data_IF_239570514751
#
_entry.id   IF_239570514751
#
_cell.length_a   1.000
_cell.length_b   1.000
_cell.length_c   1.000
_cell.angle_alpha   90.00
_cell.angle_beta   90.00
_cell.angle_gamma   90.00
#
_symmetry.space_group_name_H-M   'P 1'
#
loop_
_entity.id
_entity.type
_entity.pdbx_description
1 polymer ?
#
# COMPACT_ATOMS: atom_id res chain seq x y z
N UNK A 1 -8.14 -16.29 32.18
CA UNK A 1 -6.82 -16.63 31.46
C UNK A 1 -6.94 -15.84 30.28
N UNK A 2 -8.19 -15.76 29.50
CA UNK A 2 -8.06 -14.59 28.12
C UNK A 2 -7.04 -13.24 28.23
N UNK A 3 -7.48 -12.40 29.25
CA UNK A 3 -6.40 -11.11 30.00
C UNK A 3 -5.18 -11.50 29.53
N UNK A 4 -4.49 -12.29 30.33
CA UNK A 4 -2.63 -12.35 29.56
C UNK A 4 -2.20 -12.67 28.35
N UNK A 5 -3.00 -13.57 27.40
CA UNK A 5 -2.85 -13.68 26.09
C UNK A 5 -2.91 -12.28 25.05
N UNK A 6 -3.78 -11.42 25.27
CA UNK A 6 -3.42 -10.26 24.52
C UNK A 6 -2.43 -9.20 24.39
N UNK A 7 -2.11 -9.23 23.16
CA UNK A 7 -0.55 -8.45 23.16
C UNK A 7 -0.76 -7.21 23.58
N UNK A 8 -2.07 -6.35 23.61
CA UNK A 8 -1.78 -5.28 24.37
C UNK A 8 -1.50 -5.38 25.73
N UNK A 9 -1.41 -6.05 26.46
CA UNK A 9 -1.08 -6.17 27.67
C UNK A 9 0.40 -5.45 27.54
N UNK A 10 1.26 -5.81 26.71
CA UNK A 10 2.16 -5.39 26.62
C UNK A 10 2.80 -3.97 26.30
N UNK A 11 3.18 -3.31 27.00
CA UNK A 11 3.20 -1.56 26.92
C UNK A 11 3.83 -1.39 25.32
N UNK A 12 5.16 -1.86 25.31
CA UNK A 12 5.86 -1.58 23.55
C UNK A 12 4.60 -1.70 22.05
N UNK A 13 4.17 -3.13 22.72
CA UNK A 13 3.05 -2.63 21.62
C UNK A 13 2.43 -2.01 21.12
N UNK A 14 1.59 -1.83 22.49
CA UNK A 14 0.72 -0.09 22.71
C UNK A 14 1.09 0.81 22.06
N UNK A 15 2.47 1.09 22.42
CA UNK A 15 2.80 2.40 21.57
C UNK A 15 3.04 1.93 20.54
N UNK A 16 3.15 1.13 20.26
CA UNK A 16 3.26 0.62 18.41
C UNK A 16 2.62 0.86 17.70
N UNK A 17 0.89 -0.04 17.93
CA UNK A 17 -0.02 0.05 17.46
C UNK A 17 -0.78 1.73 17.75
N UNK A 18 -0.55 2.26 18.49
CA UNK A 18 -0.91 3.68 18.48
C UNK A 18 0.12 4.83 17.64
N UNK A 19 1.41 4.02 17.28
CA UNK A 19 2.14 5.20 16.54
C UNK A 19 1.67 4.94 14.99
N UNK A 20 1.24 3.65 14.86
CA UNK A 20 0.92 3.04 13.34
C UNK A 20 0.08 3.40 13.02
N UNK A 21 -0.94 3.45 14.00
CA UNK A 21 -2.43 3.54 13.45
C UNK A 21 -2.72 5.33 13.27
N UNK A 22 -2.34 5.78 14.19
CA UNK A 22 -2.21 7.27 14.34
C UNK A 22 -1.57 8.20 12.68
N UNK A 23 -0.09 7.47 12.45
CA UNK A 23 0.37 7.66 11.41
C UNK A 23 -0.31 7.16 9.81
N UNK A 24 -1.08 6.54 9.80
CA UNK A 24 -1.42 5.54 8.68
C UNK A 24 -3.09 6.44 8.83
N UNK A 25 -3.53 6.89 10.06
CA UNK A 25 -4.41 7.92 9.72
C UNK A 25 -4.66 9.20 9.12
N UNK A 26 -3.23 9.88 9.32
CA UNK A 26 -2.49 10.62 8.74
C UNK A 26 -1.98 10.63 8.07
N UNK A 27 -1.25 9.85 7.28
CA UNK A 27 -1.50 9.74 5.94
C UNK A 27 -2.47 9.17 4.88
N UNK A 28 -3.82 8.98 5.31
CA UNK A 28 -5.14 9.42 4.58
C UNK A 28 -5.39 10.51 4.05
N UNK A 29 -4.80 11.55 5.00
CA UNK A 29 -5.50 12.78 5.03
C UNK A 29 -4.59 13.34 4.05
N UNK A 30 -3.07 12.96 4.29
CA UNK A 30 -1.90 13.37 2.75
C UNK A 30 -2.37 13.59 1.50
N UNK A 31 -2.89 11.87 1.27
CA UNK A 31 -3.25 11.12 0.34
C UNK A 31 -4.41 12.03 -0.66
N UNK A 32 -5.20 12.50 0.42
CA UNK A 32 -6.45 13.46 -0.52
C UNK A 32 -5.93 15.05 -0.48
N UNK A 33 -5.59 15.46 0.42
CA UNK A 33 -4.82 16.96 0.47
C UNK A 33 -3.55 17.35 -0.19
N UNK A 34 -2.48 16.26 -0.69
CA UNK A 34 -1.92 16.69 -1.58
C UNK A 34 -2.52 16.96 -2.93
N UNK A 35 -3.06 15.97 -3.49
CA UNK A 35 -3.50 15.98 -4.57
C UNK A 35 -4.55 17.11 -5.20
N UNK A 36 -5.34 17.43 -3.93
CA UNK A 36 -5.91 18.68 -4.10
C UNK A 36 -5.18 19.84 -3.80
N UNK A 37 -4.22 20.31 -3.12
CA UNK A 37 -3.11 20.76 -2.99
C UNK A 37 -2.72 21.34 -4.49
N UNK A 38 -2.31 20.38 -4.97
CA UNK A 38 -1.42 20.36 -6.75
C UNK A 38 -2.64 20.86 -7.47
N UNK A 39 -3.83 20.61 -7.26
CA UNK A 39 -4.80 20.45 -8.51
C UNK A 39 -4.79 22.31 -8.22
N UNK A 40 -5.14 22.55 -7.06
CA UNK A 40 -5.40 24.24 -6.74
C UNK A 40 -4.35 25.20 -7.08
N UNK A 41 -2.51 24.73 -6.82
CA UNK A 41 -1.51 25.28 -6.79
C UNK A 41 -2.01 25.60 -8.40
N UNK A 42 -1.64 24.45 -9.37
CA UNK A 42 -1.78 24.33 -10.50
C UNK A 42 -2.79 24.46 -11.50
N UNK A 43 -3.83 23.67 -11.67
CA UNK A 43 -4.81 23.14 -11.74
C UNK A 43 -4.72 22.06 -13.10
N UNK A 44 -3.05 21.87 -12.94
CA UNK A 44 -1.98 20.37 -13.80
C UNK A 44 -3.02 18.85 -13.57
N UNK A 45 -3.10 18.51 -14.19
CA UNK A 45 -3.21 16.73 -13.85
C UNK A 45 -1.80 16.32 -14.23
N UNK A 46 -1.05 16.99 -14.91
CA UNK A 46 0.67 16.47 -14.83
C UNK A 46 1.27 17.00 -13.78
N UNK A 47 1.56 17.86 -13.26
CA UNK A 47 1.98 18.06 -12.01
C UNK A 47 1.77 17.48 -11.32
N UNK A 48 0.26 17.16 -10.63
CA UNK A 48 -0.10 15.91 -9.99
C UNK A 48 0.57 14.63 -10.32
N UNK A 49 0.85 14.30 -11.43
CA UNK A 49 1.30 12.97 -11.90
C UNK A 49 3.24 13.07 -11.41
N UNK A 50 3.42 14.17 -11.87
CA UNK A 50 4.90 14.35 -10.92
C UNK A 50 5.75 14.75 -9.75
N UNK A 51 4.12 15.10 -9.03
CA UNK A 51 4.67 15.37 -7.71
C UNK A 51 4.31 13.58 -6.92
N UNK A 52 3.25 13.20 -7.06
CA UNK A 52 3.11 11.36 -6.86
C UNK A 52 4.28 10.47 -7.72
N UNK A 53 4.64 11.26 -8.22
CA UNK A 53 6.24 10.63 -9.12
C UNK A 53 7.54 10.64 -8.01
N UNK A 54 7.35 12.17 -7.60
CA UNK A 54 8.46 12.54 -7.15
C UNK A 54 8.63 11.54 -5.90
N UNK A 55 7.82 11.52 -5.00
CA UNK A 55 7.57 10.60 -4.06
C UNK A 55 7.44 9.34 -4.06
N UNK A 56 7.62 8.46 -5.33
CA UNK A 56 7.32 7.07 -5.42
C UNK A 56 9.36 6.61 -6.01
N UNK A 57 9.69 7.46 -6.84
CA UNK A 57 10.97 7.24 -6.96
C UNK A 57 12.03 7.27 -6.00
N UNK A 58 12.20 7.79 -5.13
CA UNK A 58 13.00 7.77 -4.17
C UNK A 58 12.61 6.29 -3.09
N UNK A 59 11.38 6.20 -3.07
CA UNK A 59 10.67 4.95 -2.14
C UNK A 59 11.23 3.89 -2.49
N UNK A 60 10.65 3.58 -3.58
CA UNK A 60 11.76 2.62 -4.44
C UNK A 60 12.60 2.37 -4.54
N UNK A 61 14.20 3.65 -4.73
CA UNK A 61 14.97 3.79 -5.00
C UNK A 61 16.28 2.90 -3.22
N UNK A 62 15.42 3.68 -2.71
CA UNK A 62 15.58 3.42 -1.20
C UNK A 62 15.26 2.20 -0.31
N UNK A 63 14.12 2.07 -1.23
CA UNK A 63 13.54 0.13 -0.42
C UNK A 63 14.46 -0.82 0.06
N UNK A 64 15.43 -1.23 -1.56
CA UNK A 64 16.77 -2.02 -0.71
C UNK A 64 17.67 -1.36 0.51
N UNK A 65 17.87 -0.11 0.07
CA UNK A 65 19.06 0.73 1.26
C UNK A 65 18.74 0.52 2.57
N UNK A 66 17.24 0.49 2.53
CA UNK A 66 15.97 1.17 3.73
C UNK A 66 16.20 -0.55 4.71
N UNK A 67 16.30 -1.16 3.95
CA UNK A 67 15.91 -2.63 4.71
C UNK A 67 17.52 -3.26 5.07
N UNK A 68 18.82 -2.99 4.38
CA UNK A 68 20.16 -2.97 4.63
C UNK A 68 20.45 -2.52 5.99
N UNK A 69 19.90 -1.21 5.98
CA UNK A 69 19.98 -0.28 7.09
C UNK A 69 19.43 -0.52 8.25
N UNK A 70 17.91 -0.83 8.18
CA UNK A 70 16.80 -1.06 9.36
C UNK A 70 17.58 -2.65 9.85
N UNK A 71 18.33 -3.59 9.36
CA UNK A 71 18.86 -4.06 10.21
C UNK A 71 20.11 -3.54 10.96
N UNK A 72 21.20 -3.06 10.26
CA UNK A 72 22.07 -2.21 11.17
C UNK A 72 22.11 -1.69 12.47
N UNK A 73 20.82 -0.72 12.08
CA UNK A 73 20.75 0.21 12.79
C UNK A 73 19.25 0.02 14.35
N UNK A 74 19.25 0.15 15.70
CA UNK A 74 18.17 0.19 16.48
C UNK A 74 17.07 0.65 15.76
N UNK A 75 15.98 -0.66 14.86
CA UNK A 75 14.74 -0.09 14.18
C UNK A 75 13.67 0.76 14.76
N UNK A 76 13.66 1.05 16.01
CA UNK A 76 12.88 2.15 16.67
C UNK A 76 13.35 3.34 16.54
N UNK A 77 15.12 3.91 16.28
CA UNK A 77 15.76 4.62 15.96
C UNK A 77 15.14 5.32 14.55
N UNK A 78 15.95 4.24 13.02
CA UNK A 78 15.34 4.05 12.37
C UNK A 78 13.79 4.46 12.16
N UNK A 79 13.08 4.48 12.82
CA UNK A 79 11.11 4.45 12.80
C UNK A 79 11.35 6.32 13.46
N UNK A 80 12.12 6.41 14.38
CA UNK A 80 11.64 7.77 14.63
C UNK A 80 12.04 8.97 13.81
N UNK A 81 13.63 8.50 13.31
CA UNK A 81 13.89 9.20 12.43
C UNK A 81 13.17 9.81 11.23
N UNK A 82 12.73 8.20 10.71
CA UNK A 82 11.60 8.56 9.69
C UNK A 82 10.32 9.38 9.93
N UNK A 83 9.94 8.87 10.84
CA UNK A 83 8.45 10.06 11.57
C UNK A 83 9.01 11.55 11.79
N UNK A 84 9.99 11.59 12.12
CA UNK A 84 10.57 13.47 12.48
C UNK A 84 11.21 13.71 10.84
N UNK A 85 11.43 13.19 10.16
CA UNK A 85 11.51 13.72 8.54
C UNK A 85 10.50 13.83 7.41
N UNK A 86 9.70 12.96 7.57
CA UNK A 86 8.58 12.80 6.95
C UNK A 86 7.52 14.28 7.87
N UNK A 87 7.84 14.25 9.05
CA UNK A 87 6.95 15.01 9.63
C UNK A 87 7.17 16.51 9.19
N UNK A 88 8.95 16.89 9.17
CA UNK A 88 9.59 17.68 9.12
C UNK A 88 9.00 18.04 7.91
N UNK A 89 8.95 17.19 6.58
CA UNK A 89 8.34 17.27 5.12
C UNK A 89 7.08 18.13 5.08
N UNK A 90 6.23 17.11 5.69
CA UNK A 90 4.49 17.53 5.93
C UNK A 90 4.81 19.15 6.49
N UNK A 91 5.59 19.57 7.35
CA UNK A 91 4.92 20.74 8.18
C UNK A 91 5.80 21.95 7.13
N UNK A 92 6.59 21.79 6.19
CA UNK A 92 6.99 22.42 5.39
C UNK A 92 6.49 22.88 4.13
N UNK A 93 5.98 21.70 3.97
CA UNK A 93 4.32 21.83 2.66
C UNK A 93 3.49 22.54 3.04
N UNK A 94 2.75 22.41 4.02
CA UNK A 94 1.59 23.04 4.91
C UNK A 94 1.89 24.54 5.10
N UNK A 95 3.24 24.61 5.58
CA UNK A 95 3.29 26.18 6.10
C UNK A 95 3.66 27.13 4.43
N UNK A 96 3.89 26.42 3.51
CA UNK A 96 4.40 26.90 2.40
C UNK A 96 2.53 27.11 1.46
N UNK A 97 1.96 25.95 2.18
CA UNK A 97 0.57 26.33 1.55
C UNK A 97 -0.27 27.50 2.05
N UNK A 98 -0.22 27.65 3.19
CA UNK A 98 -1.17 28.16 4.11
C UNK A 98 -0.21 29.70 4.11
N UNK A 99 1.11 30.26 3.83
CA UNK A 99 1.23 31.24 3.52
C UNK A 99 1.30 31.69 1.91
N UNK A 100 0.86 31.01 0.89
CA UNK A 100 0.31 31.43 -0.60
C UNK A 100 1.55 31.25 -1.02
N UNK A 101 2.64 31.12 -0.90
CA UNK A 101 4.15 30.87 -1.51
C UNK A 101 4.24 29.73 -2.40
N UNK A 102 3.55 28.39 -1.78
CA UNK A 102 3.87 26.89 -2.78
C UNK A 102 4.59 27.19 -3.68
N UNK A 103 5.21 26.44 -4.36
CA UNK A 103 6.00 26.60 -5.55
C UNK A 103 5.87 24.69 -5.98
N UNK A 104 5.29 24.57 -7.06
CA UNK A 104 5.21 23.51 -7.30
C UNK A 104 6.12 22.24 -7.51
N UNK A 105 7.54 23.11 -7.25
CA UNK A 105 8.74 22.26 -7.73
C UNK A 105 9.14 22.13 -5.60
N UNK A 106 8.66 23.30 -4.65
CA UNK A 106 9.64 22.53 -3.90
C UNK A 106 8.37 21.41 -2.75
N UNK A 107 6.98 22.01 -3.11
CA UNK A 107 6.15 20.34 -2.90
C UNK A 107 6.55 19.31 -3.51
N UNK A 108 7.15 19.10 -4.93
CA UNK A 108 7.77 17.78 -5.09
C UNK A 108 8.97 17.30 -4.43
N UNK A 109 10.08 18.16 -4.32
CA UNK A 109 11.39 18.23 -3.38
C UNK A 109 10.77 17.47 -1.79
N UNK A 110 9.53 18.19 -1.36
CA UNK A 110 9.81 18.10 0.05
C UNK A 110 8.94 16.19 0.01
N UNK A 111 8.38 16.17 -0.88
CA UNK A 111 7.39 15.26 -0.81
C UNK A 111 8.22 13.83 -1.73
N UNK A 112 9.64 14.37 -2.56
CA UNK A 112 10.47 12.90 -2.31
C UNK A 112 11.23 12.70 -1.29
N UNK A 113 11.43 13.77 -0.56
CA UNK A 113 12.34 13.63 0.86
C UNK A 113 11.46 12.33 1.89
N UNK A 114 10.00 12.90 2.00
CA UNK A 114 9.01 11.83 3.05
C UNK A 114 8.77 10.64 1.88
N UNK A 115 9.14 10.16 0.56
CA UNK A 115 9.08 9.10 -0.34
C UNK A 115 10.39 8.34 0.37
N UNK A 116 11.53 9.22 0.34
CA UNK A 116 12.85 8.25 0.85
C UNK A 116 13.07 7.73 2.32
N UNK A 117 12.07 8.72 3.22
CA UNK A 117 11.85 8.54 4.70
C UNK A 117 11.21 7.24 4.90
N UNK A 118 10.51 7.14 4.03
CA UNK A 118 9.37 6.11 4.15
C UNK A 118 9.92 4.63 3.78
N UNK A 119 10.90 5.01 2.48
CA UNK A 119 11.42 3.34 2.28
C UNK A 119 12.44 2.90 3.65
N UNK A 120 13.02 3.71 4.51
CA UNK A 120 13.29 3.32 5.70
C UNK A 120 12.40 2.99 6.52
N UNK A 121 11.58 3.45 7.17
CA UNK A 121 10.64 3.24 7.99
C UNK A 121 9.83 1.65 7.55
N UNK A 122 8.98 1.61 6.06
CA UNK A 122 8.44 -0.15 6.43
C UNK A 122 9.86 -1.35 6.64
N UNK A 123 10.42 -1.01 6.49
CA UNK A 123 11.22 -2.51 6.89
C UNK A 123 11.59 -2.20 8.26
N UNK A 124 11.86 -1.53 8.81
CA UNK A 124 12.55 -1.60 10.21
C UNK A 124 11.05 -1.72 11.07
N UNK A 125 9.71 -0.96 10.64
CA UNK A 125 8.16 -0.72 11.05
C UNK A 125 7.92 -2.53 10.97
N UNK A 126 8.24 -3.33 10.25
CA UNK A 126 7.88 -4.70 10.22
C UNK A 126 8.58 -5.69 10.92
N UNK A 127 10.00 -5.58 10.87
CA UNK A 127 10.69 -6.17 11.74
C UNK A 127 11.01 -5.72 13.26
N UNK A 128 10.65 -4.63 13.68
CA UNK A 128 10.34 -4.74 15.26
C UNK A 128 9.08 -5.21 15.83
N UNK A 129 8.22 -5.79 15.50
CA UNK A 129 6.72 -6.20 15.69
C UNK A 129 7.25 -7.72 16.91
N UNK A 130 8.67 -8.23 16.37
CA UNK A 130 9.10 -9.66 17.37
C UNK A 130 9.58 -8.76 18.63
N UNK A 131 9.81 -7.92 18.73
CA UNK A 131 10.64 -7.12 19.83
C UNK A 131 9.79 -6.31 20.63
N UNK A 132 8.53 -6.40 20.70
CA UNK A 132 7.48 -5.90 21.31
C UNK A 132 6.57 -6.37 21.92
N UNK A 133 6.57 -7.89 21.39
CA UNK A 133 5.52 -9.45 22.17
C UNK A 133 6.42 -10.46 22.39
N UNK A 134 5.86 -11.47 22.84
CA UNK A 134 6.51 -12.80 23.25
C UNK A 134 5.87 -13.30 21.68
N UNK A 135 7.01 -13.93 21.32
CA UNK A 135 6.11 -15.53 20.17
C UNK A 135 5.12 -15.87 20.12
N UNK A 136 4.68 -16.28 20.78
CA UNK A 136 3.31 -16.92 20.98
C UNK A 136 1.96 -16.17 20.89
N UNK A 137 2.13 -14.43 20.87
CA UNK A 137 1.18 -13.55 20.77
C UNK A 137 1.43 -12.34 19.38
N UNK A 138 2.52 -13.15 18.92
CA UNK A 138 3.03 -12.63 16.98
C UNK A 138 2.11 -12.62 16.60
N UNK A 139 0.93 -13.86 16.65
CA UNK A 139 -0.04 -13.80 15.33
C UNK A 139 -1.42 -13.19 15.92
N UNK A 140 -1.59 -13.04 16.75
CA UNK A 140 -2.66 -11.98 17.79
C UNK A 140 -2.33 -10.42 17.35
N UNK A 141 -1.02 -10.14 17.62
CA UNK A 141 -0.24 -8.45 17.46
C UNK A 141 -0.21 -8.21 16.41
N UNK A 142 0.38 -9.10 15.08
CA UNK A 142 -0.15 -8.45 13.12
C UNK A 142 -1.29 -8.67 12.88
N UNK A 143 -2.41 -9.36 13.01
CA UNK A 143 -3.98 -8.98 12.91
C UNK A 143 -4.66 -7.80 13.62
N UNK A 144 -3.65 -7.68 14.79
CA UNK A 144 -4.55 -6.55 15.59
C UNK A 144 -3.64 -4.83 14.49
N UNK A 145 -2.37 -5.02 14.15
CA UNK A 145 -1.65 -4.08 13.36
C UNK A 145 -2.25 -3.63 12.34
N UNK A 146 -3.07 -5.13 11.56
CA UNK A 146 -3.68 -4.90 10.31
C UNK A 146 -5.10 -4.26 10.05
N UNK A 147 -5.70 -4.58 11.74
CA UNK A 147 -7.28 -4.03 11.67
C UNK A 147 -7.03 -2.36 12.29
N UNK A 148 -6.02 -1.87 12.64
CA UNK A 148 -5.73 -0.63 13.29
C UNK A 148 -5.35 0.10 11.58
N UNK A 149 -4.56 -0.75 10.82
CA UNK A 149 -4.43 -0.19 9.59
C UNK A 149 -5.44 0.23 8.52
N UNK A 150 -6.10 -1.41 8.40
CA UNK A 150 -7.53 -0.83 7.37
C UNK A 150 -8.40 -0.02 8.43
N UNK A 151 -8.73 -0.56 9.24
CA UNK A 151 -9.67 0.78 10.06
C UNK A 151 -9.13 2.04 9.99
N UNK A 152 -7.90 3.14 10.02
CA UNK A 152 -7.56 4.07 9.43
C UNK A 152 -7.60 4.54 8.17
N UNK A 153 -7.62 2.94 7.43
CA UNK A 153 -7.62 3.90 5.87
C UNK A 153 -9.09 4.42 5.69
N UNK A 154 -10.08 3.70 6.37
CA UNK A 154 -11.47 3.95 5.97
C UNK A 154 -11.74 5.30 6.71
N UNK A 155 -11.83 4.83 8.22
CA UNK A 155 -12.17 6.13 8.61
C UNK A 155 -11.08 7.62 8.22
N UNK A 156 -10.25 7.46 7.96
CA UNK A 156 -9.44 8.70 7.42
C UNK A 156 -9.50 9.13 6.18
N UNK A 157 -9.34 8.88 5.19
CA UNK A 157 -10.22 8.58 3.80
C UNK A 157 -11.53 9.36 4.25
N UNK A 158 -12.86 9.10 4.49
CA UNK A 158 -13.82 9.90 4.88
C UNK A 158 -13.42 10.84 5.26
N UNK A 159 -12.55 11.25 6.79
CA UNK A 159 -12.26 12.22 7.46
C UNK A 159 -11.46 13.54 6.49
N UNK A 160 -10.53 12.89 5.84
CA UNK A 160 -9.57 13.33 5.56
C UNK A 160 -10.60 14.61 3.83
N UNK A 161 -11.30 13.57 3.14
CA UNK A 161 -11.83 13.83 2.03
C UNK A 161 -12.68 15.16 3.24
N UNK A 162 -13.54 14.75 4.25
CA UNK A 162 -14.63 15.87 4.79
C UNK A 162 -13.78 17.58 4.85
N UNK A 163 -12.53 16.64 6.24
CA UNK A 163 -11.77 18.66 6.51
C UNK A 163 -11.28 19.08 5.14
N UNK A 164 -10.60 18.27 4.31
CA UNK A 164 -9.68 19.31 2.96
C UNK A 164 -11.22 20.16 2.51
N UNK A 165 -12.51 19.39 2.49
CA UNK A 165 -13.45 20.42 1.88
C UNK A 165 -13.94 21.08 2.64
N UNK A 166 -14.35 20.86 4.13
CA UNK A 166 -14.57 22.05 4.95
C UNK A 166 -13.52 23.67 5.31
N UNK A 167 -12.09 23.21 5.09
CA UNK A 167 -11.24 23.66 5.42
C UNK A 167 -10.74 24.15 4.28
N UNK A 168 -9.11 23.39 4.02
CA UNK A 168 -8.15 23.93 3.07
C UNK A 168 -7.16 22.69 2.54
N UNK A 169 -6.74 22.23 1.80
CA UNK A 169 -5.18 20.84 1.44
C UNK A 169 -4.44 21.07 2.50
N UNK A 170 -3.88 22.64 3.04
CA UNK A 170 -2.87 22.63 3.49
C UNK A 170 -3.68 22.37 4.83
N UNK A 171 -4.22 22.44 5.57
CA UNK A 171 -4.99 21.78 6.88
C UNK A 171 -4.83 20.07 6.89
N UNK A 172 -4.98 19.59 5.98
CA UNK A 172 -5.22 18.19 6.14
C UNK A 172 -3.59 17.54 5.19
N UNK A 173 -2.44 18.32 5.10
CA UNK A 173 -1.54 18.37 5.64
C UNK A 173 -0.36 18.72 6.50
N UNK A 174 -1.19 19.35 7.47
CA UNK A 174 -0.80 19.90 8.78
C UNK A 174 -1.21 18.49 9.19
N UNK A 175 -2.08 18.04 9.62
CA UNK A 175 -3.06 17.25 10.19
C UNK A 175 -1.75 15.76 10.17
N UNK A 176 -1.49 15.17 8.55
CA UNK A 176 -0.17 14.33 8.58
C UNK A 176 1.07 14.97 9.33
N UNK A 177 1.12 15.94 9.18
CA UNK A 177 2.67 16.78 9.50
C UNK A 177 2.10 16.18 11.22
N UNK A 178 1.50 16.51 11.93
CA UNK A 178 1.07 16.23 13.46
C UNK A 178 0.70 15.11 13.70
N UNK A 179 0.65 14.20 12.75
CA UNK A 179 0.24 12.57 13.20
C UNK A 179 2.11 12.33 13.14
N UNK A 180 2.83 12.58 12.22
CA UNK A 180 4.23 11.75 12.25
C UNK A 180 4.94 12.61 13.25
N UNK A 181 4.65 13.76 14.01
CA UNK A 181 5.10 13.78 15.11
C UNK A 181 4.56 13.62 16.72
N UNK A 182 3.56 12.74 16.75
CA UNK A 182 2.73 12.16 17.74
C UNK A 182 3.36 10.46 17.46
N UNK A 183 3.63 9.93 16.37
CA UNK A 183 4.31 8.92 15.75
C UNK A 183 5.31 8.83 16.49
N UNK A 184 6.03 9.58 16.13
CA UNK A 184 7.87 9.86 16.57
C UNK A 184 8.05 9.67 17.87
N UNK A 185 6.97 10.72 18.81
CA UNK A 185 6.89 10.68 20.18
C UNK A 185 6.75 9.41 20.65
N UNK A 186 5.74 8.56 20.33
CA UNK A 186 4.98 7.00 20.66
C UNK A 186 6.37 5.96 20.48
N UNK A 187 6.99 6.31 19.41
CA UNK A 187 7.79 5.02 19.42
C UNK A 187 9.55 5.80 19.57
N UNK A 188 9.74 6.89 20.06
CA UNK A 188 10.94 7.28 21.01
C UNK A 188 10.29 7.01 22.55
N UNK A 189 9.52 7.09 22.79
CA UNK A 189 9.11 6.53 24.22
C UNK A 189 9.20 4.93 24.67
N UNK A 190 9.46 4.02 23.32
CA UNK A 190 9.68 2.31 23.29
C UNK A 190 10.80 2.11 24.04
N UNK A 191 10.60 1.15 24.80
CA UNK A 191 12.03 0.41 25.34
C UNK A 191 12.21 -0.84 25.18
N UNK A 192 13.10 -0.89 23.36
CA UNK A 192 13.24 -2.12 22.65
C UNK A 192 14.76 -2.62 22.84
N UNK A 193 15.03 -3.62 23.62
CA UNK A 193 16.39 -4.17 24.25
C UNK A 193 16.90 -4.08 22.44
N UNK A 194 18.36 -3.87 22.42
CA UNK A 194 19.22 -3.69 21.26
C UNK A 194 19.48 -5.06 20.58
N UNK A 195 18.70 -5.75 19.86
CA UNK A 195 19.04 -6.93 18.61
C UNK A 195 20.50 -6.94 18.38
N UNK A 196 21.08 -8.54 19.25
CA UNK A 196 22.36 -8.82 18.37
C UNK A 196 22.24 -8.70 17.19
N UNK A 197 23.25 -8.51 16.46
CA UNK A 197 23.64 -8.27 15.30
C UNK A 197 23.38 -9.54 14.28
N UNK A 198 22.89 -9.97 13.69
CA UNK A 198 22.92 -10.96 12.67
C UNK A 198 23.98 -10.47 11.61
N UNK A 199 25.28 -10.94 12.80
CA UNK A 199 26.35 -11.55 11.09
C UNK A 199 26.77 -12.43 10.26
N UNK A 200 26.89 -11.56 9.16
CA UNK A 200 26.86 -12.73 7.87
C UNK A 200 26.66 -13.11 6.84
N UNK A 201 25.25 -12.21 6.03
CA UNK A 201 24.57 -12.84 4.89
C UNK A 201 25.01 -11.90 4.10
N UNK A 202 26.00 -12.67 2.85
CA UNK A 202 26.55 -12.31 1.77
C UNK A 202 25.13 -11.96 0.74
N UNK A 203 24.94 -10.43 0.83
CA UNK A 203 24.07 -9.93 0.59
C UNK A 203 24.24 -10.28 -1.30
N UNK A 204 24.74 -9.72 -2.13
CA UNK A 204 24.91 -11.19 -3.80
C UNK A 204 24.43 -12.14 -3.82
N UNK A 205 25.35 -12.84 -2.34
CA UNK A 205 24.59 -14.09 -3.04
C UNK A 205 23.84 -14.56 -2.68
N UNK A 206 22.83 -14.08 -1.36
CA UNK A 206 21.25 -14.19 -1.29
C UNK A 206 20.35 -13.32 -1.91
N UNK A 207 20.79 -12.43 -2.60
CA UNK A 207 20.00 -11.58 -3.89
C UNK A 207 19.84 -12.75 -5.35
N UNK A 208 21.07 -13.39 -5.57
CA UNK A 208 21.24 -14.14 -6.72
C UNK A 208 20.35 -15.38 -6.51
N UNK A 209 20.28 -15.74 -5.26
CA UNK A 209 19.81 -17.07 -5.06
C UNK A 209 18.02 -16.89 -5.23
N UNK A 210 17.62 -15.35 -4.57
CA UNK A 210 16.41 -15.06 -4.77
C UNK A 210 15.89 -14.78 -5.65
N UNK A 211 16.70 -14.73 -6.97
CA UNK A 211 16.30 -13.78 -8.13
C UNK A 211 16.19 -15.71 -9.02
N UNK A 212 16.97 -16.77 -8.96
CA UNK A 212 16.88 -17.85 -9.49
C UNK A 212 15.68 -18.81 -9.40
N UNK A 213 15.15 -18.47 -7.86
CA UNK A 213 13.94 -19.10 -7.22
C UNK A 213 12.89 -18.30 -7.73
N UNK A 214 13.01 -17.05 -7.78
CA UNK A 214 12.00 -16.17 -8.96
C UNK A 214 11.70 -16.67 -10.01
N UNK A 215 12.88 -16.60 -11.08
CA UNK A 215 12.64 -16.84 -12.15
C UNK A 215 12.41 -18.53 -12.35
N UNK A 216 12.69 -19.05 -11.91
CA UNK A 216 12.69 -20.58 -12.00
C UNK A 216 10.82 -21.12 -11.82
N UNK A 217 10.20 -19.91 -11.16
CA UNK A 217 8.43 -20.52 -11.83
C UNK A 217 8.05 -19.69 -12.48
N UNK A 218 7.18 -19.82 -13.66
CA UNK A 218 6.56 -19.13 -14.92
C UNK A 218 5.27 -18.53 -14.33
N UNK A 219 5.26 -18.99 -13.29
CA UNK A 219 3.32 -18.23 -12.67
C UNK A 219 3.77 -17.01 -12.39
N UNK A 220 5.20 -16.99 -11.06
CA UNK A 220 5.33 -15.91 -10.13
C UNK A 220 6.07 -14.95 -11.09
N UNK A 221 6.77 -14.90 -11.61
CA UNK A 221 7.22 -13.66 -12.56
C UNK A 221 6.51 -13.29 -13.68
N UNK A 222 5.52 -14.41 -13.98
CA UNK A 222 4.18 -13.53 -14.88
C UNK A 222 3.48 -12.52 -14.81
N UNK A 223 3.14 -13.37 -13.25
CA UNK A 223 2.04 -12.25 -11.97
C UNK A 223 2.46 -11.05 -11.96
N UNK A 224 3.70 -11.33 -11.40
CA UNK A 224 4.82 -10.05 -11.34
C UNK A 224 4.52 -8.88 -11.95
N UNK A 225 4.86 -9.48 -13.19
CA UNK A 225 4.97 -8.23 -14.50
C UNK A 225 3.56 -7.65 -14.80
N UNK A 226 2.81 -8.76 -14.69
CA UNK A 226 1.02 -8.36 -15.04
C UNK A 226 1.09 -7.06 -13.87
N UNK A 227 1.56 -7.35 -12.82
CA UNK A 227 1.16 -6.29 -11.23
C UNK A 227 1.89 -4.90 -11.70
N UNK A 228 3.08 -5.36 -12.40
CA UNK A 228 3.97 -4.23 -12.57
C UNK A 228 3.41 -2.90 -13.26
N UNK A 229 2.72 -3.93 -14.59
CA UNK A 229 1.72 -3.11 -15.85
C UNK A 229 0.41 -2.39 -15.16
N UNK A 230 -0.40 -3.39 -14.43
CA UNK A 230 -1.80 -3.14 -13.96
C UNK A 230 -1.56 -1.89 -12.86
N UNK A 231 -1.00 -2.14 -11.68
CA UNK A 231 -0.01 -1.00 -10.69
C UNK A 231 0.01 0.67 -11.21
N UNK A 232 0.92 0.58 -12.37
CA UNK A 232 1.44 1.27 -13.15
C UNK A 232 0.30 2.31 -13.71
N UNK A 233 -0.56 1.24 -14.49
CA UNK A 233 -1.49 1.69 -15.43
C UNK A 233 -2.83 2.39 -14.40
N UNK A 234 -3.03 1.47 -13.36
CA UNK A 234 -4.48 2.00 -12.19
C UNK A 234 -3.88 2.93 -10.90
N UNK A 235 -2.77 3.01 -10.86
CA UNK A 235 -2.50 4.00 -9.98
C UNK A 235 -2.36 5.12 -10.63
N UNK A 236 -1.71 5.43 -11.93
CA UNK A 236 -1.67 6.47 -12.76
C UNK A 236 -3.00 7.11 -12.95
N UNK A 237 -3.90 5.95 -13.44
CA UNK A 237 -5.14 6.74 -13.54
C UNK A 237 -6.07 7.27 -12.22
N UNK A 238 -6.28 5.80 -11.40
CA UNK A 238 -7.28 6.90 -10.25
C UNK A 238 -6.33 7.63 -9.59
N UNK A 239 -4.68 7.40 -9.45
CA UNK A 239 -4.22 8.10 -8.50
C UNK A 239 -4.25 9.93 -8.78
N UNK A 240 -4.18 10.00 -9.73
CA UNK A 240 -4.14 11.21 -11.18
C UNK A 240 -4.72 11.87 -11.19
N UNK A 241 -6.19 11.11 -12.14
CA UNK A 241 -7.43 11.41 -12.61
C UNK A 241 -8.42 11.34 -11.59
N UNK A 242 -8.56 10.47 -10.91
CA UNK A 242 -9.66 10.46 -9.90
C UNK A 242 -9.96 11.97 -9.08
N UNK A 243 -8.78 12.12 -8.05
CA UNK A 243 -9.05 13.99 -7.46
C UNK A 243 -9.19 14.76 -8.32
N UNK A 244 -8.90 14.72 -9.87
CA UNK A 244 -9.47 15.71 -10.99
C UNK A 244 -10.95 15.72 -11.37
N UNK A 245 -11.45 14.85 -11.81
CA UNK A 245 -12.61 14.02 -11.57
C UNK A 245 -13.57 14.33 -10.60
N UNK A 246 -13.05 14.08 -9.48
CA UNK A 246 -13.95 14.43 -8.58
C UNK A 246 -14.13 15.43 -8.09
N UNK A 247 -12.88 16.40 -8.41
CA UNK A 247 -13.55 18.00 -8.43
C UNK A 247 -14.25 19.09 -9.22
N UNK A 248 -14.07 18.09 -10.66
CA UNK A 248 -15.59 18.61 -11.46
C UNK A 248 -16.58 17.96 -11.23
N UNK A 249 -16.81 16.71 -10.79
CA UNK A 249 -17.54 15.65 -11.18
C UNK A 249 -18.61 15.59 -9.73
N UNK A 250 -17.71 15.02 -8.42
CA UNK A 250 -18.27 14.59 -7.35
C UNK A 250 -18.13 15.33 -5.64
N UNK A 251 -18.05 16.68 -5.79
CA UNK A 251 -17.94 17.65 -4.45
C UNK A 251 -16.44 17.82 -4.15
N UNK A 252 -15.60 17.40 -5.20
CA UNK A 252 -13.88 17.76 -4.86
C UNK A 252 -13.57 16.82 -3.63
N UNK A 253 -12.99 17.14 -2.82
CA UNK A 253 -12.18 16.55 -1.96
C UNK A 253 -13.08 15.08 -0.99
N UNK A 254 -14.10 15.76 -0.64
CA UNK A 254 -15.15 15.03 -0.01
C UNK A 254 -15.84 13.59 -1.29
N UNK A 255 -15.78 14.04 -1.98
CA UNK A 255 -16.11 12.77 -3.42
C UNK A 255 -14.81 12.05 -3.10
N UNK A 256 -13.25 12.49 -3.24
CA UNK A 256 -12.80 12.09 -3.41
C UNK A 256 -12.25 10.56 -1.88
N UNK A 257 -12.70 10.95 -1.33
CA UNK A 257 -12.66 10.56 0.21
C UNK A 257 -13.50 9.45 0.61
N UNK A 258 -14.57 9.89 -0.27
CA UNK A 258 -15.86 8.81 0.02
C UNK A 258 -15.51 7.74 -0.78
N UNK A 259 -14.88 8.07 -2.11
CA UNK A 259 -14.46 6.75 -3.14
C UNK A 259 -13.51 6.11 -2.17
N UNK A 260 -12.28 6.61 -1.43
CA UNK A 260 -11.20 5.72 -0.74
C UNK A 260 -11.71 5.41 0.10
N UNK A 261 -12.63 5.51 0.81
CA UNK A 261 -13.26 4.89 1.87
C UNK A 261 -14.87 4.23 1.80
N UNK A 262 -14.91 4.20 0.28
CA UNK A 262 -15.74 3.15 -0.18
C UNK A 262 -14.76 1.48 -0.61
N UNK A 263 -13.68 1.93 -1.23
CA UNK A 263 -12.37 0.84 -2.07
C UNK A 263 -12.07 0.38 -0.65
N UNK A 264 -11.69 0.93 0.83
CA UNK A 264 -11.44 0.29 1.76
C UNK A 264 -12.29 -0.54 2.72
N UNK A 265 -13.65 0.05 2.44
CA UNK A 265 -14.55 -0.95 2.87
C UNK A 265 -14.85 -2.39 2.28
N UNK A 266 -14.68 -2.54 1.25
CA UNK A 266 -14.14 -3.40 0.07
C UNK A 266 -13.34 -4.22 0.47
N UNK A 267 -12.31 -3.89 1.09
CA UNK A 267 -11.24 -4.53 1.41
C UNK A 267 -11.38 -5.91 2.61
N UNK A 268 -11.94 -4.75 3.65
CA UNK A 268 -12.22 -5.49 4.78
C UNK A 268 -13.54 -6.57 4.01
N UNK A 269 -13.99 -6.39 3.46
CA UNK A 269 -15.54 -7.25 2.98
C UNK A 269 -14.64 -8.64 2.73
N UNK A 270 -13.72 -8.19 1.33
CA UNK A 270 -12.95 -8.92 0.34
C UNK A 270 -11.93 -10.09 1.56
N UNK A 271 -11.44 -9.67 2.64
CA UNK A 271 -10.75 -10.68 3.52
C UNK A 271 -12.05 -11.30 4.68
N UNK A 272 -13.11 -11.01 4.74
CA UNK A 272 -14.28 -11.72 5.67
C UNK A 272 -14.74 -12.78 4.64
N UNK A 273 -14.63 -12.62 3.35
CA UNK A 273 -15.47 -13.58 2.43
C UNK A 273 -14.51 -14.47 2.04
N UNK A 274 -13.26 -14.30 2.06
CA UNK A 274 -12.06 -15.52 2.32
C UNK A 274 -11.94 -15.94 3.49
N UNK A 275 -12.15 -15.56 4.43
CA UNK A 275 -12.01 -16.53 5.99
C UNK A 275 -13.42 -17.10 5.47
N UNK A 276 -14.17 -17.08 4.76
CA UNK A 276 -15.72 -18.49 5.02
C UNK A 276 -15.22 -19.62 3.35
N UNK A 277 -14.75 -18.63 2.41
CA UNK A 277 -14.86 -19.03 1.56
C UNK A 277 -12.85 -19.64 0.90
N UNK A 278 -12.83 -20.74 0.71
CA UNK A 278 -11.65 -21.07 0.59
C UNK A 278 -11.22 -21.36 -1.23
N UNK A 279 -11.38 -21.28 -2.13
CA UNK A 279 -11.14 -21.17 -2.92
C UNK A 279 -10.05 -22.00 -3.53
N UNK A 280 -10.66 -23.33 -4.47
CA UNK A 280 -9.06 -25.03 -5.02
C UNK A 280 -7.94 -23.57 -6.04
N UNK A 281 -8.73 -23.19 -6.46
CA UNK A 281 -7.75 -22.41 -7.69
C UNK A 281 -7.24 -21.09 -7.13
N UNK A 282 -6.43 -21.00 -6.46
CA UNK A 282 -5.73 -19.82 -6.01
C UNK A 282 -6.10 -19.10 -6.68
N UNK A 283 -4.75 -19.21 -7.38
CA UNK A 283 -4.41 -17.66 -8.14
C UNK A 283 -5.13 -17.53 -9.99
N UNK A 284 -6.10 -18.27 -9.95
CA UNK A 284 -7.28 -18.38 -11.15
C UNK A 284 -7.97 -17.01 -10.41
N UNK A 285 -8.33 -17.63 -9.13
CA UNK A 285 -9.75 -16.41 -8.46
C UNK A 285 -9.05 -15.57 -8.02
N UNK A 286 -7.58 -15.17 -7.76
CA UNK A 286 -6.76 -13.94 -7.53
C UNK A 286 -6.92 -12.96 -8.56
N UNK A 287 -6.69 -14.08 -9.73
CA UNK A 287 -6.98 -13.40 -11.20
C UNK A 287 -8.01 -12.44 -11.88
N UNK A 288 -8.78 -13.47 -11.32
CA UNK A 288 -10.44 -12.64 -11.53
C UNK A 288 -10.86 -11.63 -10.59
N UNK A 289 -10.16 -11.83 -9.01
CA UNK A 289 -10.32 -10.05 -8.26
C UNK A 289 -9.45 -9.20 -9.16
N UNK A 290 -8.63 -9.07 -9.94
CA UNK A 290 -8.42 -8.05 -10.42
C UNK A 290 -9.29 -7.52 -11.49
N UNK A 291 -10.05 -7.75 -11.99
CA UNK A 291 -11.03 -7.74 -12.85
C UNK A 291 -12.10 -6.47 -12.46
N UNK A 292 -12.42 -7.14 -10.71
CA UNK A 292 -13.37 -5.80 -10.15
C UNK A 292 -13.02 -4.83 -10.32
N UNK A 293 -11.65 -4.38 -10.49
CA UNK A 293 -11.06 -2.92 -10.70
C UNK A 293 -11.36 -1.97 -11.83
N UNK A 294 -12.05 -2.88 -12.56
CA UNK A 294 -11.85 -2.29 -13.66
C UNK A 294 -13.51 -1.21 -14.09
N UNK A 295 -14.21 -2.16 -13.25
CA UNK A 295 -15.62 -0.81 -13.40
C UNK A 295 -15.53 0.37 -12.41
N UNK A 296 -14.53 0.25 -12.11
CA UNK A 296 -14.09 1.71 -11.47
C UNK A 296 -14.10 3.30 -12.09
N UNK A 297 -12.97 2.44 -12.86
CA UNK A 297 -11.68 2.67 -14.05
C UNK A 297 -12.95 3.41 -14.95
N UNK A 298 -13.83 2.82 -15.77
CA UNK A 298 -14.70 2.89 -15.99
C UNK A 298 -15.81 3.51 -16.06
N UNK A 299 -16.50 3.84 -14.48
CA UNK A 299 -17.23 4.70 -14.33
C UNK A 299 -16.86 5.82 -13.80
N UNK A 300 -15.47 6.18 -13.61
CA UNK A 300 -14.59 7.85 -13.89
C UNK A 300 -14.64 8.26 -15.33
N UNK A 301 -14.49 7.11 -16.23
CA UNK A 301 -14.74 7.39 -17.24
C UNK A 301 -15.82 8.12 -18.05
N UNK A 302 -16.81 7.47 -17.45
CA UNK A 302 -17.98 7.87 -18.08
C UNK A 302 -18.77 9.20 -16.63
N UNK A 303 -19.58 10.06 -16.45
CA UNK A 303 -20.33 10.49 -15.65
C UNK A 303 -21.45 9.65 -14.82
N UNK A 304 -20.78 8.65 -14.17
CA UNK A 304 -22.40 8.04 -13.59
C UNK A 304 -22.32 8.88 -12.20
N UNK A 305 -23.67 8.12 -12.16
CA UNK A 305 -24.38 8.95 -10.35
C UNK A 305 -23.08 8.51 -9.37
N UNK A 306 -23.06 8.93 -8.38
CA UNK A 306 -21.84 9.41 -7.55
C UNK A 306 -21.92 8.29 -6.40
N UNK A 307 -23.34 7.15 -6.35
CA UNK A 307 -23.32 6.25 -5.76
C UNK A 307 -23.33 4.91 -6.17
N UNK A 308 -23.19 4.92 -7.93
CA UNK A 308 -22.66 3.64 -8.89
C UNK A 308 -21.15 3.67 -8.77
N UNK A 309 -20.69 5.03 -8.50
CA UNK A 309 -18.96 5.08 -8.51
C UNK A 309 -18.64 4.46 -6.82
N UNK A 310 -19.34 4.55 -5.97
CA UNK A 310 -19.01 4.03 -4.42
C UNK A 310 -19.52 2.54 -4.73
N UNK A 311 -20.13 2.47 -5.23
CA UNK A 311 -20.05 0.76 -5.64
C UNK A 311 -19.44 0.36 -6.03
N UNK A 312 -18.93 0.76 -7.38
CA UNK A 312 -17.59 0.24 -7.85
C UNK A 312 -16.56 0.15 -7.26
N UNK A 313 -16.03 1.39 -6.11
CA UNK A 313 -15.15 1.68 -5.20
C UNK A 313 -14.68 0.31 -4.73
N UNK A 314 -16.25 0.01 -3.97
CA UNK A 314 -16.31 -1.02 -2.79
C UNK A 314 -16.02 -2.46 -3.75
N UNK A 315 -16.68 -2.67 -4.40
CA UNK A 315 -16.03 -3.69 -5.30
C UNK A 315 -14.39 -3.92 -5.74
N UNK A 316 -14.13 -2.60 -6.25
CA UNK A 316 -12.51 -2.90 -6.23
C UNK A 316 -11.27 -2.89 -5.08
N UNK A 317 -11.94 -2.00 -4.03
CA UNK A 317 -11.55 -3.01 -2.71
C UNK A 317 -11.73 -4.60 -2.21
N UNK A 318 -12.69 -5.25 -2.93
CA UNK A 318 -13.15 -6.44 -2.81
C UNK A 318 -11.95 -7.71 -3.92
N UNK A 319 -11.78 -6.87 -4.66
CA UNK A 319 -11.00 -7.76 -5.55
C UNK A 319 -9.66 -7.72 -5.65
N UNK A 320 -9.04 -6.17 -4.86
CA UNK A 320 -7.85 -5.90 -4.63
C UNK A 320 -7.31 -6.84 -3.12
N UNK A 321 -8.17 -6.98 -2.54
CA UNK A 321 -7.85 -7.67 -0.84
C UNK A 321 -8.23 -9.19 -1.31
N UNK A 322 -9.00 -9.95 -2.44
CA UNK A 322 -9.50 -11.17 -2.85
C UNK A 322 -7.77 -11.73 -3.24
N UNK A 323 -7.12 -10.72 -4.21
CA UNK A 323 -6.33 -11.28 -4.88
C UNK A 323 -4.98 -10.90 -4.14
N UNK A 324 -4.68 -10.21 -3.02
CA UNK A 324 -3.84 -10.03 -1.84
C UNK A 324 -3.55 -10.96 -0.86
N UNK A 325 -4.72 -11.62 -0.39
CA UNK A 325 -4.74 -13.29 0.50
C UNK A 325 -4.18 -14.12 -0.30
N UNK A 326 -4.71 -14.24 -1.74
CA UNK A 326 -5.12 -15.64 -2.42
C UNK A 326 -3.07 -15.59 -2.97
N UNK A 327 -2.69 -14.62 -3.18
CA UNK A 327 -1.17 -14.41 -3.87
C UNK A 327 -0.23 -14.61 -2.74
N UNK A 328 -0.34 -13.97 -1.53
CA UNK A 328 0.18 -14.31 -0.56
C UNK A 328 -0.04 -16.16 0.42
N UNK A 329 -1.01 -16.42 -0.05
CA UNK A 329 -1.21 -17.86 -0.01
C UNK A 329 -0.08 -18.80 -0.41
N UNK A 330 -0.94 -18.45 -2.22
CA UNK A 330 0.32 -18.87 -3.17
C UNK A 330 1.44 -18.71 -2.85
N UNK A 331 1.95 -17.73 -2.14
CA UNK A 331 3.81 -17.50 -2.11
C UNK A 331 3.90 -18.09 -1.36
N UNK A 332 3.45 -18.50 -0.36
CA UNK A 332 3.81 -19.47 0.94
C UNK A 332 3.54 -21.00 1.32
N UNK A 333 2.98 -20.84 -0.22
CA UNK A 333 2.69 -22.46 -0.27
C UNK A 333 3.56 -23.27 -1.15
N UNK A 334 4.40 -22.36 -1.98
CA UNK A 334 4.54 -23.01 -3.13
C UNK A 334 6.56 -22.49 -3.01
N UNK A 335 6.98 -21.67 -2.35
CA UNK A 335 8.34 -21.35 -2.03
C UNK A 335 8.51 -21.91 -0.73
N UNK A 336 9.71 -22.13 -0.89
CA UNK A 336 10.15 -22.66 0.73
C UNK A 336 10.69 -21.47 1.58
N UNK A 337 10.00 -21.67 2.82
CA UNK A 337 10.23 -20.57 4.33
C UNK A 337 12.06 -19.69 4.20
N UNK A 338 12.79 -20.43 3.94
CA UNK A 338 14.60 -20.14 3.70
C UNK A 338 14.43 -19.10 2.58
N UNK A 339 14.08 -19.06 1.66
CA UNK A 339 13.83 -18.51 0.75
C UNK A 339 12.81 -17.25 0.13
N UNK A 340 11.28 -17.38 0.85
CA UNK A 340 10.02 -16.74 0.98
C UNK A 340 10.48 -14.76 0.85
N UNK A 341 11.08 -14.55 1.89
CA UNK A 341 11.13 -13.39 1.78
C UNK A 341 12.33 -12.41 0.75
N UNK A 342 13.24 -12.98 0.17
CA UNK A 342 14.02 -13.12 -0.95
C UNK A 342 13.06 -12.74 -1.78
N UNK A 343 12.10 -13.61 -2.60
CA UNK A 343 10.90 -13.99 -3.62
C UNK A 343 10.50 -12.25 -3.80
N UNK A 344 9.73 -12.46 -2.24
CA UNK A 344 8.55 -11.48 -1.88
C UNK A 344 9.87 -10.18 -2.07
N UNK A 345 10.92 -9.64 -2.13
CA UNK A 345 11.61 -8.40 -2.86
C UNK A 345 11.75 -8.59 -3.68
N UNK A 346 11.94 -9.11 -4.71
CA UNK A 346 11.73 -9.31 -5.95
C UNK A 346 10.44 -9.09 -6.57
N UNK A 347 9.15 -9.84 -6.13
CA UNK A 347 7.37 -9.26 -6.32
C UNK A 347 7.24 -7.99 -5.68
N UNK A 348 8.02 -7.09 -4.67
CA UNK A 348 7.60 -5.91 -4.57
C UNK A 348 7.97 -5.22 -5.45
N UNK A 349 9.26 -5.26 -6.09
CA UNK A 349 9.96 -4.42 -6.73
C UNK A 349 9.57 -4.70 -8.35
N UNK A 350 9.43 -5.63 -8.48
CA UNK A 350 8.85 -5.78 -10.30
C UNK A 350 7.32 -5.31 -9.69
N UNK A 351 6.06 -5.48 -9.21
CA UNK A 351 5.14 -5.10 -9.18
C UNK A 351 4.76 -3.66 -9.26
N UNK A 352 5.60 -2.43 -8.40
CA UNK A 352 5.73 -1.18 -8.29
C UNK A 352 6.68 -0.89 -9.22
N UNK A 353 7.91 -1.14 -8.95
CA UNK A 353 8.82 -0.47 -10.34
C UNK A 353 8.29 0.14 -11.46
N UNK A 354 7.53 -0.01 -11.76
CA UNK A 354 6.83 0.84 -13.46
C UNK A 354 5.60 1.96 -12.64
N UNK A 355 4.89 1.89 -11.12
CA UNK A 355 4.57 2.91 -10.71
C UNK A 355 4.65 4.17 -10.92
N UNK A 356 5.78 5.00 -10.67
CA UNK A 356 6.53 5.92 -10.87
C UNK A 356 6.13 6.75 -12.59
N UNK A 357 6.33 5.62 -13.13
CA UNK A 357 6.49 6.13 -14.84
C UNK A 357 4.25 6.33 -14.87
N UNK A 358 3.56 5.17 -14.53
CA UNK A 358 2.28 5.19 -14.89
C UNK A 358 1.94 6.97 -13.76
N UNK A 359 2.29 7.10 -12.85
CA UNK A 359 1.96 8.60 -12.29
C UNK A 359 2.61 9.58 -13.02
N UNK A 360 3.71 10.02 -13.79
CA UNK A 360 4.13 10.72 -14.58
C UNK A 360 3.49 10.75 -15.95
N UNK A 361 3.12 9.76 -16.72
CA UNK A 361 2.62 9.94 -17.54
C UNK A 361 0.81 9.76 -17.92
N UNK A 362 0.37 9.70 -16.51
CA UNK A 362 -1.28 10.03 -16.62
C UNK A 362 -1.55 11.58 -17.02
N UNK A 363 -0.87 12.32 -16.08
CA UNK A 363 -1.71 13.73 -16.22
C UNK A 363 -1.35 14.05 -18.31
N UNK A 364 0.16 14.09 -18.84
CA UNK A 364 0.32 14.23 -20.17
C UNK A 364 -0.77 13.32 -21.12
N UNK A 365 -0.70 12.35 -20.66
CA UNK A 365 -1.59 11.37 -21.55
C UNK A 365 -3.14 11.95 -21.75
N UNK A 366 -3.76 12.18 -20.50
CA UNK A 366 -5.05 12.82 -20.04
C UNK A 366 -5.30 14.25 -21.13
N UNK A 367 -4.46 15.22 -20.71
CA UNK A 367 -4.25 16.64 -21.63
C UNK A 367 -4.21 16.39 -22.64
N UNK A 368 -3.26 15.41 -23.36
CA UNK A 368 -3.29 15.31 -25.03
C UNK A 368 -4.45 14.71 -25.50
N UNK A 369 -5.14 13.47 -25.07
CA UNK A 369 -6.30 12.42 -25.32
C UNK A 369 -7.40 12.57 -24.71
N UNK A 370 -7.37 13.15 -23.88
CA UNK A 370 -8.70 13.45 -23.13
C UNK A 370 -8.79 12.57 -21.33
N UNK A 371 -9.53 12.62 -20.89
CA UNK A 371 -9.13 11.80 -19.38
C UNK A 371 -10.62 10.97 -19.87
N UNK A 372 -11.10 11.02 -20.26
CA UNK A 372 -12.12 10.16 -21.04
C UNK A 372 -11.13 8.89 -21.59
N UNK A 373 -10.38 9.13 -22.48
CA UNK A 373 -9.98 8.09 -23.52
C UNK A 373 -8.66 7.39 -22.63
N UNK A 374 -8.02 8.15 -21.77
CA UNK A 374 -6.76 7.35 -20.82
C UNK A 374 -7.62 6.42 -20.12
N UNK A 375 -8.63 6.86 -18.84
CA UNK A 375 -9.19 5.88 -18.19
C UNK A 375 -9.25 4.67 -18.77
N UNK A 376 -10.08 4.72 -20.48
CA UNK A 376 -10.58 3.91 -20.82
C UNK A 376 -9.18 2.89 -21.75
N UNK A 377 -8.44 3.16 -21.72
CA UNK A 377 -7.23 2.96 -22.09
C UNK A 377 -6.40 1.94 -20.99
N UNK A 378 -6.69 3.36 -19.99
CA UNK A 378 -6.35 2.25 -18.32
C UNK A 378 -6.81 0.76 -18.21
N UNK A 379 -8.16 0.67 -18.62
CA UNK A 379 -8.75 -0.27 -18.55
C UNK A 379 -8.59 -0.90 -19.10
N UNK A 380 -8.11 -0.99 -20.53
CA UNK A 380 -7.94 -1.75 -21.35
C UNK A 380 -6.65 -2.77 -21.20
N UNK A 381 -5.45 -1.70 -20.86
CA UNK A 381 -4.79 -2.28 -20.51
C UNK A 381 -4.28 -3.25 -19.22
N UNK A 382 -4.82 -2.80 -17.90
CA UNK A 382 -5.46 -3.67 -17.25
C UNK A 382 -5.94 -5.18 -17.53
N UNK A 383 -6.92 -4.77 -18.37
CA UNK A 383 -7.72 -6.11 -19.01
C UNK A 383 -6.73 -6.89 -19.27
N UNK A 384 -6.07 -6.43 -20.47
CA UNK A 384 -5.12 -7.19 -21.47
C UNK A 384 -3.83 -7.66 -20.86
N UNK A 385 -3.37 -7.21 -20.03
CA UNK A 385 -2.11 -7.80 -19.43
C UNK A 385 -3.21 -9.00 -18.14
N UNK A 386 -4.59 -8.76 -17.47
CA UNK A 386 -4.86 -9.87 -16.63
C UNK A 386 -5.11 -10.90 -17.82
N UNK A 387 -5.99 -10.61 -18.61
CA UNK A 387 -6.40 -11.81 -19.70
C UNK A 387 -4.92 -12.63 -20.60
N UNK A 388 -3.81 -11.66 -20.44
CA UNK A 388 -2.96 -12.59 -21.09
C UNK A 388 -2.13 -13.33 -19.86
N UNK A 389 -2.35 -13.09 -19.00
CA UNK A 389 -1.40 -13.96 -17.52
C UNK A 389 -2.63 -15.44 -17.24
N UNK A 390 -3.76 -15.16 -17.47
CA UNK A 390 -4.37 -16.65 -17.94
C UNK A 390 -3.74 -17.71 -18.97
N UNK A 391 -3.45 -17.13 -19.77
CA UNK A 391 -2.51 -18.29 -20.74
C UNK A 391 -1.42 -18.88 -20.14
N UNK A 392 -0.95 -18.64 -19.13
CA UNK A 392 0.15 -19.35 -18.20
C UNK A 392 -0.34 -20.31 -17.24
N UNK A 393 0.09 -21.68 -17.84
CA UNK A 393 -0.43 -23.03 -17.18
C UNK A 393 -0.43 -22.82 -15.36
N UNK A 394 0.34 -22.15 -15.12
CA UNK A 394 0.66 -22.42 -13.59
C UNK A 394 -0.37 -21.63 -12.79
N UNK A 395 -0.99 -19.98 -13.58
CA UNK A 395 -1.76 -18.96 -13.53
C UNK A 395 -3.29 -19.95 -12.81
N UNK A 396 -3.67 -20.75 -13.76
CA UNK A 396 -4.92 -21.73 -14.03
C UNK A 396 -4.89 -22.95 -13.22
N UNK A 397 -3.87 -23.43 -13.15
CA UNK A 397 -3.39 -24.86 -12.39
C UNK A 397 -3.41 -25.09 -11.06
N UNK A 398 -2.52 -23.83 -10.31
CA UNK A 398 -2.07 -24.12 -8.84
C UNK A 398 -3.52 -24.42 -7.96
N UNK A 399 -3.52 -25.20 -7.54
CA UNK A 399 -4.40 -25.99 -6.71
C UNK A 399 -3.90 -25.05 -5.08
N UNK A 400 -5.11 -25.15 -4.10
CA UNK A 400 -4.64 -24.98 -2.63
C UNK A 400 -4.25 -26.43 -2.16
N UNK A 401 -3.12 -26.50 -1.42
CA UNK A 401 -3.12 -27.50 -1.35
C UNK A 401 -3.58 -28.11 0.20
N UNK A 402 -4.41 -28.91 0.48
CA UNK A 402 -4.98 -29.67 1.46
C UNK A 402 -4.33 -29.61 2.31
N UNK A 403 -4.91 -29.44 3.63
CA UNK A 403 -4.27 -29.92 4.87
C UNK A 403 -4.14 -31.86 4.78
N UNK A 404 -3.15 -32.25 4.91
CA UNK A 404 -3.09 -33.39 4.75
C UNK A 404 -3.56 -34.06 6.67
N UNK A 405 -4.01 -34.58 6.52
CA UNK A 405 -4.84 -35.03 7.73
C UNK A 405 -3.99 -35.91 7.73
N UNK A 406 -3.27 -35.89 8.88
CA UNK A 406 -2.35 -36.93 9.18
C UNK A 406 -3.09 -37.67 9.88
N UNK A 407 -4.00 -38.84 9.09
CA UNK A 407 -4.23 -40.11 9.83
C UNK A 407 -2.92 -40.87 10.22
N UNK A 408 -2.73 -40.60 11.10
CA UNK A 408 -2.25 -41.90 12.40
C UNK A 408 -3.00 -42.82 12.24
N UNK A 409 -1.87 -43.88 11.10
CA UNK A 409 -2.71 -45.57 11.74
C UNK A 409 -2.73 -45.56 13.32
N UNK A 410 -3.83 -45.79 13.78
CA UNK A 410 -3.81 -46.14 15.25
C UNK A 410 -3.73 -47.93 15.31
N UNK A 411 -2.13 -47.84 15.67
CA UNK A 411 -1.77 -48.85 16.00
C UNK A 411 -2.46 -49.70 17.22
N UNK A 412 -3.34 -50.47 17.18
CA UNK A 412 -4.17 -51.12 17.98
C UNK A 412 -3.15 -52.55 18.27
N UNK A 413 -2.51 -52.71 19.36
CA UNK A 413 -2.51 -54.13 19.60
C UNK A 413 -2.12 -53.87 21.57
#
# INVERSE_FOLDING_TARGET
>A
VLRNSSPLVERDFRLLLSARTISFLGNSFAIVALAFAVLELTGSKADLGYVLAARAIPTLLFLLVGGIWSDRLPRHRVMVVSNVVSGASQAAIAILLFSGHAEIWEVAALTAVAGASSAFFFPASSGIVPQTVPESKLQPANAILRLGRNGSMIVGGALAGLVVHATSPATGIAIDAASFGVAALLTAAMRIPRSERMEGSNFFADLSLGWREFTSRTWLWAIVLQFGVVNAVEQGASGVLGPAISKEHFSGALGWGLILAAESAGLIVGGLILLRRRPEQILLVATFGVLLTLPLLLALAAPLPFGAVLGFAFLAGIGVETFGILWDTAMQQEIPADRLSRVYSYDALGSWALVPLGYAIAGPVSEALGTRTTLMAAAGFSLLATVAVLFVPGVRHLRRRGQVHSTEPSLVT
#
